data_IF_103911425139
#
_entry.id   IF_103911425139
#
_cell.length_a   1.000
_cell.length_b   1.000
_cell.length_c   1.000
_cell.angle_alpha   90.00
_cell.angle_beta   90.00
_cell.angle_gamma   90.00
#
_symmetry.space_group_name_H-M   'P 1'
#
loop_
_entity.id
_entity.type
_entity.pdbx_description
1 polymer ?
#
# COMPACT_ATOMS: atom_id res chain seq x y z
N UNK A 1 -10.96 10.53 -15.11
CA UNK A 1 -10.56 9.78 -13.79
C UNK A 1 -9.15 8.38 -14.54
N UNK A 2 -7.58 8.78 -13.79
CA UNK A 2 -7.01 7.77 -14.28
C UNK A 2 -6.38 7.22 -12.70
N UNK A 3 -6.07 5.62 -13.03
CA UNK A 3 -5.60 5.00 -12.29
C UNK A 3 -4.19 5.03 -12.06
N UNK A 4 -3.33 5.63 -10.99
CA UNK A 4 -1.66 5.54 -10.57
C UNK A 4 -1.86 4.22 -9.83
N UNK A 5 -0.27 3.79 -10.18
CA UNK A 5 -0.04 2.72 -9.26
C UNK A 5 0.96 3.39 -8.29
N UNK A 6 1.08 2.86 -6.81
CA UNK A 6 2.01 3.31 -5.99
C UNK A 6 2.68 2.17 -5.41
N UNK A 7 3.92 1.72 -5.83
CA UNK A 7 4.47 0.83 -4.90
C UNK A 7 5.00 1.22 -3.35
N UNK A 8 3.86 0.33 -2.10
CA UNK A 8 3.66 0.42 -0.79
C UNK A 8 4.94 -0.78 -0.32
N UNK A 9 5.85 -0.43 0.52
CA UNK A 9 6.94 -1.18 1.27
C UNK A 9 6.47 -1.33 2.27
N UNK A 10 6.71 -2.19 3.08
CA UNK A 10 6.36 -2.39 4.61
C UNK A 10 7.24 -3.60 5.31
N UNK A 11 7.60 -3.39 6.19
CA UNK A 11 8.96 -3.87 7.32
C UNK A 11 8.95 -5.12 6.77
N UNK A 12 8.11 -6.14 6.44
CA UNK A 12 7.94 -7.50 6.74
C UNK A 12 6.54 -7.94 5.93
N UNK A 13 6.48 -9.59 5.49
CA UNK A 13 5.69 -9.83 5.22
C UNK A 13 4.14 -9.87 6.30
N UNK A 14 4.07 -10.33 7.23
CA UNK A 14 3.13 -10.59 8.39
C UNK A 14 2.63 -8.82 7.90
N UNK A 15 3.45 -7.55 7.94
CA UNK A 15 2.94 -6.26 7.96
C UNK A 15 2.09 -6.20 6.54
N UNK A 16 2.61 -6.65 6.02
CA UNK A 16 1.92 -6.57 4.42
C UNK A 16 0.85 -7.01 4.11
N UNK A 17 0.82 -8.54 4.98
CA UNK A 17 -0.54 -8.87 4.43
C UNK A 17 -1.51 -8.51 5.62
N UNK A 18 -0.96 -7.73 6.79
CA UNK A 18 -2.11 -7.23 8.01
C UNK A 18 -2.52 -6.09 7.69
N UNK A 19 -1.95 -4.77 7.02
CA UNK A 19 -1.83 -3.04 7.36
C UNK A 19 -1.91 -2.75 6.04
N UNK A 20 -1.63 -3.83 4.81
CA UNK A 20 -1.94 -3.74 3.52
C UNK A 20 -3.65 -3.14 3.43
N UNK A 21 -4.75 -3.84 4.06
CA UNK A 21 -6.12 -3.95 3.90
C UNK A 21 -6.40 -2.38 5.03
N UNK A 22 -5.54 -2.28 5.87
CA UNK A 22 -5.87 -0.75 7.03
C UNK A 22 -5.61 0.54 6.46
N UNK A 23 -4.44 0.12 4.94
CA UNK A 23 -4.38 1.55 4.29
C UNK A 23 -5.13 1.44 3.07
N UNK A 24 -5.56 0.58 2.64
CA UNK A 24 -7.02 0.54 1.87
C UNK A 24 -7.91 1.11 2.35
N UNK A 25 -8.70 0.66 3.71
CA UNK A 25 -10.02 1.01 4.23
C UNK A 25 -9.32 2.37 4.87
N UNK A 26 -8.11 3.17 5.38
CA UNK A 26 -7.77 4.25 5.52
C UNK A 26 -8.17 5.12 4.38
N UNK A 27 -7.74 5.21 3.09
CA UNK A 27 -7.69 5.68 1.93
C UNK A 27 -8.68 5.82 1.36
N UNK A 28 -10.03 4.44 1.80
CA UNK A 28 -11.35 4.73 1.20
C UNK A 28 -12.16 6.11 2.55
N UNK A 29 -11.79 5.99 3.76
CA UNK A 29 -12.39 6.65 4.51
C UNK A 29 -11.77 7.94 4.30
N UNK A 30 -11.25 8.47 4.02
CA UNK A 30 -10.30 9.53 3.31
C UNK A 30 -10.86 9.89 1.77
N UNK A 31 -12.04 9.36 1.48
CA UNK A 31 -12.76 9.58 0.10
C UNK A 31 -12.24 9.20 -0.65
N UNK A 32 -10.31 8.70 -1.03
CA UNK A 32 -10.17 7.60 -2.22
C UNK A 32 -10.34 6.41 -2.59
N UNK A 33 -10.84 6.30 -3.95
CA UNK A 33 -10.74 5.06 -4.56
C UNK A 33 -9.46 4.86 -4.73
N UNK A 34 -9.36 3.42 -3.84
CA UNK A 34 -7.63 2.63 -3.73
C UNK A 34 -8.13 1.15 -3.34
N UNK A 35 -7.57 0.27 -3.80
CA UNK A 35 -7.09 -1.28 -3.71
C UNK A 35 -5.96 -1.37 -3.58
N UNK A 36 -5.50 -2.67 -3.39
CA UNK A 36 -4.16 -3.22 -3.22
C UNK A 36 -4.01 -4.08 -4.81
N UNK A 37 -3.14 -4.39 -5.22
CA UNK A 37 -2.79 -5.86 -6.24
C UNK A 37 -2.89 -6.79 -5.58
N UNK A 38 -3.41 -7.67 -6.28
CA UNK A 38 -3.83 -9.31 -5.60
C UNK A 38 -2.31 -9.61 -6.39
N UNK A 39 -1.43 -10.04 -4.93
CA UNK A 39 0.21 -10.65 -5.55
C UNK A 39 -0.17 -11.62 -5.11
N UNK A 40 -0.42 -12.90 -5.84
CA UNK A 40 -0.46 -14.36 -5.31
C UNK A 40 0.69 -15.43 -4.75
N UNK A 41 1.69 -13.99 -4.30
CA UNK A 41 2.47 -14.95 -3.41
C UNK A 41 2.07 -14.66 -1.93
N UNK A 42 1.26 -14.17 -2.05
CA UNK A 42 0.50 -13.67 -0.39
C UNK A 42 -0.15 -14.86 0.34
N UNK A 43 -1.27 -15.80 -0.88
CA UNK A 43 -2.26 -16.54 -0.76
C UNK A 43 -2.18 -17.41 0.08
N UNK A 44 -0.57 -17.95 0.17
CA UNK A 44 -0.27 -19.45 0.68
C UNK A 44 -0.34 -19.00 2.19
N UNK A 45 -0.99 -20.04 2.69
CA UNK A 45 -1.24 -20.04 4.27
C UNK A 45 -0.73 -20.67 4.96
N UNK A 46 0.08 -21.28 4.20
CA UNK A 46 0.91 -22.15 5.09
C UNK A 46 2.34 -21.82 5.01
N UNK A 47 2.63 -21.30 6.04
CA UNK A 47 4.50 -20.59 6.05
C UNK A 47 4.99 -20.52 7.20
N UNK A 48 4.17 -21.06 8.46
CA UNK A 48 4.56 -21.13 9.93
C UNK A 48 6.33 -21.59 9.88
N UNK A 49 7.12 -22.17 8.89
CA UNK A 49 8.62 -22.31 8.61
C UNK A 49 9.36 -21.35 8.28
N UNK A 50 8.77 -20.62 7.12
CA UNK A 50 9.84 -19.45 5.70
C UNK A 50 10.17 -18.44 7.11
N UNK A 51 11.20 -18.57 6.66
CA UNK A 51 11.92 -17.24 7.10
C UNK A 51 11.27 -16.16 6.49
N UNK A 52 10.91 -14.83 7.61
CA UNK A 52 10.44 -13.29 6.80
C UNK A 52 11.88 -13.24 5.82
N UNK A 53 11.15 -12.75 4.55
CA UNK A 53 11.76 -12.42 3.38
C UNK A 53 12.56 -11.02 3.74
N UNK A 54 12.01 -10.34 4.58
CA UNK A 54 12.42 -8.77 4.75
C UNK A 54 11.06 -8.47 4.16
N UNK A 55 12.17 -6.87 3.51
CA UNK A 55 10.70 -5.58 3.40
C UNK A 55 9.88 -6.37 2.25
N UNK A 56 8.74 -5.81 2.41
CA UNK A 56 7.77 -6.29 1.39
C UNK A 56 7.22 -5.34 0.58
N UNK A 57 7.20 -5.86 -0.89
CA UNK A 57 6.71 -4.60 -1.89
C UNK A 57 5.52 -4.36 -1.92
N UNK A 58 4.29 -4.17 -2.09
CA UNK A 58 2.86 -4.65 -2.96
C UNK A 58 2.78 -2.78 -3.46
N UNK A 59 1.98 -3.17 -4.73
CA UNK A 59 1.32 -2.09 -5.53
C UNK A 59 0.13 -1.59 -4.49
N UNK A 60 -0.04 -0.17 -4.82
CA UNK A 60 -1.37 0.07 -4.04
C UNK A 60 -1.80 0.72 -5.67
N UNK A 61 -2.72 0.87 -6.29
CA UNK A 61 -3.97 0.88 -6.87
C UNK A 61 -4.37 2.40 -6.63
N UNK A 62 -4.47 3.66 -6.82
CA UNK A 62 -5.44 4.84 -6.18
C UNK A 62 -5.76 5.77 -7.71
N UNK A 63 -7.40 6.06 -7.74
CA UNK A 63 -8.39 6.22 -8.63
C UNK A 63 -8.01 8.07 -8.24
N UNK A 64 -7.35 8.66 -9.26
CA UNK A 64 -7.42 10.52 -9.24
C UNK A 64 -7.49 11.09 -10.18
N UNK A 65 -7.38 12.44 -9.89
CA UNK A 65 -7.41 13.54 -11.14
C UNK A 65 -5.96 13.56 -11.79
N UNK A 66 -4.91 13.81 -10.89
CA UNK A 66 -3.77 13.95 -11.41
C UNK A 66 -2.27 13.54 -10.50
N UNK A 67 -1.49 13.31 -10.87
CA UNK A 67 -0.26 12.00 -9.80
C UNK A 67 -0.20 13.43 -8.51
N UNK A 68 0.06 14.76 -8.65
CA UNK A 68 0.05 15.42 -7.27
C UNK A 68 -1.02 15.23 -6.34
N UNK A 69 -2.22 14.99 -6.84
CA UNK A 69 -3.11 14.73 -5.69
C UNK A 69 -3.04 13.60 -4.77
N UNK A 70 -2.63 12.53 -5.74
CA UNK A 70 -2.39 11.14 -5.61
C UNK A 70 -1.58 11.09 -4.39
N UNK A 71 -0.31 11.92 -4.43
CA UNK A 71 0.81 12.05 -3.83
C UNK A 71 0.45 12.57 -2.58
N UNK A 72 -0.16 13.95 -2.37
CA UNK A 72 -0.53 14.72 -1.16
C UNK A 72 -1.26 13.47 -0.33
N UNK A 73 -2.47 13.14 -0.91
CA UNK A 73 -3.20 12.52 -0.28
C UNK A 73 -3.11 11.08 0.57
N UNK A 74 -2.31 10.41 -0.56
CA UNK A 74 -1.73 9.60 0.18
C UNK A 74 -1.03 9.47 1.24
N UNK A 75 -0.01 10.35 1.08
CA UNK A 75 1.30 10.47 1.99
C UNK A 75 0.19 10.97 3.34
N UNK A 76 -0.60 12.25 3.08
CA UNK A 76 -1.43 12.38 4.35
C UNK A 76 -1.93 11.61 4.83
N UNK A 77 -2.56 10.24 4.67
CA UNK A 77 -3.40 9.23 4.90
C UNK A 77 -2.18 8.36 5.81
N UNK A 78 -1.02 8.03 4.80
CA UNK A 78 -0.22 7.27 5.74
C UNK A 78 0.07 8.10 7.08
N UNK A 79 0.68 9.11 6.88
CA UNK A 79 1.76 9.73 8.17
C UNK A 79 0.45 9.78 9.09
N UNK A 80 -1.06 10.28 9.11
CA UNK A 80 -1.59 10.07 9.87
C UNK A 80 -1.83 9.16 10.53
N UNK A 81 -1.47 7.52 9.84
CA UNK A 81 -2.08 6.53 10.54
C UNK A 81 -1.12 5.79 10.82
N UNK A 82 0.35 5.46 10.71
CA UNK A 82 1.18 4.68 10.41
C UNK A 82 2.49 5.62 10.94
N UNK A 83 3.51 5.05 12.25
CA UNK A 83 4.32 5.37 12.64
C UNK A 83 5.89 5.91 11.66
N UNK A 84 6.41 6.97 11.25
CA UNK A 84 7.20 7.42 10.38
C UNK A 84 8.23 6.07 10.01
N UNK A 85 8.46 5.96 8.87
CA UNK A 85 9.30 5.40 8.48
C UNK A 85 8.63 3.57 8.28
N UNK A 86 7.29 3.14 8.93
CA UNK A 86 7.22 2.18 8.73
C UNK A 86 6.27 1.44 7.52
N UNK A 87 5.90 2.61 6.66
CA UNK A 87 5.28 2.21 5.48
C UNK A 87 5.85 3.08 4.47
N UNK A 88 6.83 2.89 3.46
CA UNK A 88 7.48 3.43 2.42
C UNK A 88 6.72 3.84 1.13
N UNK A 89 6.37 4.84 0.82
CA UNK A 89 5.44 5.29 -0.39
C UNK A 89 6.83 5.27 -1.88
N UNK A 90 6.74 4.53 -2.74
CA UNK A 90 7.33 4.90 -3.86
C UNK A 90 6.53 6.37 -4.90
N UNK A 91 7.29 6.64 -5.78
CA UNK A 91 6.62 7.67 -7.07
C UNK A 91 5.38 7.13 -7.89
N UNK A 92 4.51 7.43 -7.51
CA UNK A 92 3.37 7.15 -8.70
C UNK A 92 3.00 7.04 -9.59
N UNK A 93 3.36 5.92 -10.41
CA UNK A 93 3.15 6.35 -11.66
C UNK A 93 1.80 5.91 -12.27
N UNK A 94 1.50 6.67 -13.78
CA UNK A 94 0.33 6.28 -14.33
C UNK A 94 0.13 4.47 -14.78
N UNK A 95 -1.22 4.11 -14.47
CA UNK A 95 -1.33 2.53 -15.05
C UNK A 95 -2.11 3.05 -16.46
#
# INVERSE_FOLDING_TARGET
>A
MNTYVIPVTFPDLDTAKRDASLLVDALRTAGLHAEMADDPRMESEDDADRIDPGPTTRELHVHAGSVGEVRERVQTVVDGRFPPGMVLLGEPTPL
#
